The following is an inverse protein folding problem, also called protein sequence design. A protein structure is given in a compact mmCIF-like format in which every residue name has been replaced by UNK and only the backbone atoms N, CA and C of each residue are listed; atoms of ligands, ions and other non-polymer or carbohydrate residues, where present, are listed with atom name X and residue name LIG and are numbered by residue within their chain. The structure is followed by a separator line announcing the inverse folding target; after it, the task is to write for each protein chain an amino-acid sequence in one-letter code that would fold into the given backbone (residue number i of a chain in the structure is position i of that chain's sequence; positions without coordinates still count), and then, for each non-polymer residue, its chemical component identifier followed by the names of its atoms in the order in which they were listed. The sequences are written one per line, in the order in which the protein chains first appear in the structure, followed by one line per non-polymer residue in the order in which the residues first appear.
data_IF_843835884249
#
_entry.id   IF_843835884249
#
_cell.length_a   1.000
_cell.length_b   1.000
_cell.length_c   1.000
_cell.angle_alpha   90.00
_cell.angle_beta   90.00
_cell.angle_gamma   90.00
#
_symmetry.space_group_name_H-M   'P 1'
#
loop_
_entity.id
_entity.type
_entity.pdbx_description
1 polymer ?
#
# COMPACT_ATOMS: atom_id res chain seq x y z
N UNK A 1 6.29 0.39 4.89
CA UNK A 1 7.89 0.71 4.12
C UNK A 1 7.08 0.56 2.76
N UNK A 2 7.60 1.75 1.52
CA UNK A 2 7.63 2.10 0.28
C UNK A 2 8.61 1.36 -0.06
N UNK A 3 8.85 0.52 -1.98
CA UNK A 3 10.16 0.68 -2.47
C UNK A 3 9.56 1.18 -3.83
N UNK A 4 10.56 1.80 -4.41
CA UNK A 4 10.40 2.17 -5.69
C UNK A 4 10.69 2.20 -6.63
N UNK A 5 10.60 1.83 -7.70
CA UNK A 5 11.74 1.57 -9.05
C UNK A 5 11.09 2.17 -10.26
N UNK A 6 12.03 3.18 -10.88
CA UNK A 6 11.55 2.99 -12.57
C UNK A 6 11.87 1.95 -13.49
N UNK A 7 10.43 2.48 -14.04
CA UNK A 7 10.65 1.05 -15.04
C UNK A 7 10.19 1.84 -16.11
N UNK A 8 10.81 1.07 -16.96
CA UNK A 8 10.03 1.19 -18.86
C UNK A 8 8.20 1.04 -18.94
N UNK A 9 8.02 1.92 -20.16
CA UNK A 9 6.92 1.95 -20.53
C UNK A 9 6.30 0.56 -20.86
N UNK A 10 6.89 -0.59 -21.28
CA UNK A 10 6.84 -1.33 -21.82
C UNK A 10 8.10 -2.63 -20.63
N UNK A 11 7.61 -3.30 -19.73
CA UNK A 11 8.60 -4.27 -18.69
C UNK A 11 8.18 -5.49 -19.17
N UNK A 12 8.65 -6.80 -19.11
CA UNK A 12 8.47 -8.10 -19.79
C UNK A 12 8.47 -8.55 -18.03
N UNK A 13 7.69 -9.78 -17.92
CA UNK A 13 7.27 -10.73 -17.06
C UNK A 13 8.81 -11.06 -16.50
N UNK A 14 9.74 -11.20 -16.84
CA UNK A 14 10.80 -11.92 -16.52
C UNK A 14 11.56 -10.31 -15.52
N UNK A 15 11.84 -9.10 -16.20
CA UNK A 15 12.12 -8.07 -15.57
C UNK A 15 11.00 -7.96 -14.65
N UNK A 16 10.02 -7.68 -14.28
CA UNK A 16 8.85 -7.60 -13.05
C UNK A 16 9.63 -8.49 -12.16
N UNK A 17 9.89 -10.09 -12.68
CA UNK A 17 10.04 -10.59 -11.57
C UNK A 17 11.38 -10.20 -10.50
N UNK A 18 12.13 -9.94 -11.37
CA UNK A 18 13.48 -8.90 -11.04
C UNK A 18 13.79 -8.17 -10.46
N UNK A 19 12.45 -7.27 -10.37
CA UNK A 19 11.91 -5.71 -9.98
C UNK A 19 11.70 -6.61 -8.80
N UNK A 20 10.28 -7.46 -8.64
CA UNK A 20 9.95 -7.90 -7.24
C UNK A 20 11.04 -8.67 -6.27
N UNK A 21 12.10 -9.47 -6.82
CA UNK A 21 12.94 -10.23 -6.18
C UNK A 21 13.68 -9.11 -5.51
N UNK A 22 14.46 -8.17 -6.26
CA UNK A 22 15.61 -7.10 -6.13
C UNK A 22 14.83 -5.81 -5.54
N UNK A 23 13.56 -5.58 -4.73
CA UNK A 23 13.45 -4.39 -4.30
C UNK A 23 12.28 -4.75 -3.58
N UNK A 24 11.79 -6.05 -3.48
CA UNK A 24 10.76 -6.52 -1.86
C UNK A 24 11.38 -7.78 -1.12
N UNK A 25 11.46 -8.66 -2.27
CA UNK A 25 12.23 -10.28 -1.69
C UNK A 25 13.17 -10.13 -0.79
N UNK A 26 14.04 -9.32 -1.31
CA UNK A 26 15.43 -9.02 -0.83
C UNK A 26 15.80 -8.50 0.66
N UNK A 27 14.58 -7.83 0.97
CA UNK A 27 14.40 -6.71 2.37
C UNK A 27 13.14 -7.45 3.45
N UNK A 28 12.17 -8.07 2.63
CA UNK A 28 11.30 -8.59 3.61
C UNK A 28 10.92 -9.75 3.37
N UNK A 29 11.12 -10.81 2.33
CA UNK A 29 11.01 -12.09 1.79
C UNK A 29 9.68 -12.26 1.47
N UNK A 30 9.06 -13.69 0.97
CA UNK A 30 8.39 -13.72 0.90
C UNK A 30 6.78 -13.44 1.17
N UNK A 31 6.05 -12.50 1.08
CA UNK A 31 4.79 -12.20 1.89
C UNK A 31 3.54 -12.74 1.54
N UNK A 32 2.89 -13.29 3.10
CA UNK A 32 1.86 -13.97 3.13
C UNK A 32 0.66 -13.87 2.11
N UNK A 33 0.76 -12.36 2.17
CA UNK A 33 -0.62 -11.56 1.21
C UNK A 33 -0.54 -10.70 0.27
N UNK A 34 -0.53 -10.43 -0.55
CA UNK A 34 -0.58 -9.31 -1.85
C UNK A 34 -1.36 -9.22 -2.77
N UNK A 35 -1.42 -7.66 -2.37
CA UNK A 35 -2.57 -6.82 -2.81
C UNK A 35 -2.07 -6.16 -4.11
N UNK A 36 -3.27 -6.68 -5.33
CA UNK A 36 -2.27 -6.07 -6.36
C UNK A 36 -3.88 -5.37 -7.34
N UNK A 37 -3.42 -4.79 -7.94
CA UNK A 37 -4.39 -4.58 -9.05
C UNK A 37 -4.32 -5.66 -10.42
N UNK A 38 -5.93 -5.55 -10.99
CA UNK A 38 -5.77 -6.67 -12.22
C UNK A 38 -4.39 -6.74 -13.15
N UNK A 39 -3.74 -6.34 -12.61
CA UNK A 39 -2.38 -6.54 -14.02
C UNK A 39 -1.94 -7.82 -14.60
N UNK A 40 -2.24 -7.86 -15.82
CA UNK A 40 -1.57 -9.13 -16.18
C UNK A 40 -0.40 -9.46 -15.75
N UNK A 41 0.81 -8.78 -15.37
CA UNK A 41 1.84 -9.31 -14.87
C UNK A 41 1.70 -10.07 -13.59
N UNK A 42 0.77 -9.69 -12.93
CA UNK A 42 0.34 -10.52 -11.41
C UNK A 42 -0.75 -11.51 -11.93
N UNK A 43 -1.40 -11.51 -12.74
CA UNK A 43 -2.77 -11.90 -13.20
C UNK A 43 -2.70 -13.27 -13.73
N UNK A 44 -1.39 -13.29 -14.44
CA UNK A 44 -0.99 -14.55 -15.52
C UNK A 44 -1.06 -15.83 -14.80
N UNK A 45 -1.13 -17.22 -15.09
CA UNK A 45 -1.88 -18.45 -14.24
C UNK A 45 -0.21 -18.67 -13.56
N UNK A 46 0.71 -18.06 -14.40
CA UNK A 46 2.04 -19.18 -13.85
C UNK A 46 2.47 -17.93 -12.66
N UNK A 47 2.05 -17.13 -12.52
CA UNK A 47 2.19 -16.64 -11.39
C UNK A 47 1.08 -16.78 -9.73
N UNK A 48 0.16 -17.02 -10.52
CA UNK A 48 -0.89 -17.67 -9.32
C UNK A 48 -0.60 -18.95 -8.66
N UNK A 49 0.30 -19.88 -9.69
CA UNK A 49 0.49 -21.08 -9.42
C UNK A 49 1.87 -20.90 -8.63
N UNK A 50 2.77 -19.80 -8.59
CA UNK A 50 4.26 -19.53 -8.07
C UNK A 50 3.59 -19.26 -6.87
N UNK A 51 2.57 -18.41 -6.41
CA UNK A 51 2.20 -17.45 -5.10
C UNK A 51 1.48 -18.80 -4.12
N UNK A 52 0.69 -19.54 -5.12
CA UNK A 52 -0.16 -20.60 -4.40
C UNK A 52 1.22 -21.98 -4.20
N UNK A 53 2.45 -22.11 -4.97
CA UNK A 53 3.08 -23.31 -4.35
C UNK A 53 3.88 -22.49 -3.04
N UNK A 54 4.09 -20.72 -3.06
CA UNK A 54 4.82 -19.83 -1.79
C UNK A 54 4.09 -20.16 -0.99
N UNK A 55 2.92 -20.20 -0.59
CA UNK A 55 1.63 -20.08 0.41
C UNK A 55 1.32 -18.33 0.74
N UNK A 56 1.57 -17.94 -0.63
CA UNK A 56 1.10 -16.53 -0.83
C UNK A 56 -0.20 -15.99 -1.54
N UNK A 57 -1.03 -15.33 -0.84
CA UNK A 57 -2.45 -15.46 -1.25
C UNK A 57 -2.23 -13.52 -1.91
N UNK A 58 -2.63 -13.84 -3.18
CA UNK A 58 -3.23 -13.06 -3.83
C UNK A 58 -4.99 -12.13 -4.29
N UNK A 59 -4.66 -11.34 -3.41
CA UNK A 59 -5.87 -10.73 -3.37
C UNK A 59 -6.05 -9.27 -4.26
N UNK A 60 -6.50 -9.06 -5.41
CA UNK A 60 -6.88 -8.62 -6.34
C UNK A 60 -7.66 -7.53 -6.37
N UNK A 61 -7.47 -6.11 -6.31
CA UNK A 61 -8.01 -5.10 -6.27
C UNK A 61 -9.54 -5.56 -7.19
N UNK A 62 -11.33 -4.68 -6.75
CA UNK A 62 -11.77 -4.76 -7.74
C UNK A 62 -11.44 -2.91 -8.32
N UNK A 63 -11.41 -3.13 -9.58
CA UNK A 63 -12.11 -1.27 -10.14
C UNK A 63 -12.67 -0.89 -9.54
N UNK A 64 -12.38 0.54 -8.91
CA UNK A 64 -12.52 1.78 -8.18
C UNK A 64 -13.26 0.95 -6.61
N UNK A 65 -12.51 0.14 -6.17
CA UNK A 65 -12.89 0.06 -4.32
C UNK A 65 -11.38 0.73 -4.30
N UNK A 66 -11.31 1.65 -3.73
CA UNK A 66 -10.45 2.85 -2.97
C UNK A 66 -10.25 2.56 -1.38
N UNK A 67 -10.59 1.54 -1.04
CA UNK A 67 -10.36 1.06 0.24
C UNK A 67 -9.03 -0.22 0.01
N UNK A 68 -9.25 -0.71 -1.18
CA UNK A 68 -8.48 -2.44 -1.75
C UNK A 68 -7.19 -1.48 -1.91
N UNK A 69 -7.16 -0.34 -2.60
CA UNK A 69 -5.88 0.07 -3.24
C UNK A 69 -5.34 1.65 -3.27
N UNK A 70 -6.37 2.32 -1.92
CA UNK A 70 -6.08 3.65 -1.81
C UNK A 70 -5.08 4.00 -1.07
N UNK A 71 -4.54 2.86 -0.42
CA UNK A 71 -3.18 3.12 -0.02
C UNK A 71 -1.99 3.55 -0.79
N UNK A 72 -1.92 2.46 -1.95
CA UNK A 72 -1.10 2.77 -3.15
C UNK A 72 -1.84 3.84 -3.94
N UNK A 73 -2.52 4.74 -3.45
CA UNK A 73 -3.42 5.59 -4.44
C UNK A 73 -2.41 6.95 -3.69
N UNK A 74 -2.34 6.77 -2.17
CA UNK A 74 -2.08 7.38 -1.11
C UNK A 74 -0.63 7.89 -1.39
N UNK A 75 -0.18 6.87 -1.59
CA UNK A 75 1.74 6.59 -1.82
C UNK A 75 1.72 7.25 -3.23
N UNK A 76 1.19 7.37 -4.01
CA UNK A 76 1.37 7.50 -5.53
C UNK A 76 1.30 9.10 -5.25
N UNK A 77 0.36 9.80 -4.78
CA UNK A 77 0.23 10.92 -4.50
C UNK A 77 1.12 11.79 -3.82
N UNK A 78 1.85 11.29 -2.92
CA UNK A 78 3.10 11.72 -1.89
C UNK A 78 4.54 10.97 -2.78
N UNK A 79 4.26 10.50 -3.28
CA UNK A 79 5.57 10.36 -4.34
C UNK A 79 5.52 11.19 -4.90
N UNK A 80 4.32 11.88 -5.75
CA UNK A 80 4.63 12.72 -6.96
C UNK A 80 4.52 13.92 -6.39
N UNK A 81 4.05 14.47 -5.12
CA UNK A 81 4.35 16.26 -4.38
C UNK A 81 6.22 16.15 -3.73
N UNK A 82 6.36 15.07 -3.71
CA UNK A 82 7.91 14.74 -3.20
C UNK A 82 8.50 14.92 -4.42
N UNK A 83 8.23 14.13 -5.70
CA UNK A 83 9.37 14.46 -6.97
C UNK A 83 9.11 15.44 -7.51
N UNK A 84 8.35 16.23 -7.48
CA UNK A 84 7.89 17.48 -7.85
C UNK A 84 8.83 18.79 -6.83
N UNK A 85 8.82 18.45 -5.75
CA UNK A 85 10.01 19.56 -4.85
C UNK A 85 11.45 19.13 -5.61
N UNK A 86 11.65 17.63 -5.84
CA UNK A 86 13.17 17.95 -6.52
C UNK A 86 13.89 18.12 -7.60
N UNK A 87 12.73 17.78 -8.44
CA UNK A 87 12.76 17.73 -9.98
C UNK A 87 12.50 19.22 -10.45
N UNK A 88 13.75 19.80 -10.30
CA UNK A 88 13.93 21.23 -11.59
C UNK A 88 13.65 20.61 -12.68
N UNK A 89 13.88 19.40 -13.22
CA UNK A 89 13.97 19.34 -14.98
C UNK A 89 13.16 17.63 -14.65
N UNK A 90 11.46 16.92 -15.31
CA UNK A 90 11.65 15.52 -15.64
C UNK A 90 12.25 14.64 -16.30
N UNK A 91 13.52 14.91 -16.86
CA UNK A 91 14.02 14.10 -17.84
C UNK A 91 15.19 13.20 -16.57
N UNK A 92 15.17 13.47 -15.59
CA UNK A 92 15.79 12.72 -15.12
C UNK A 92 15.51 12.30 -13.61
N UNK A 93 14.32 12.30 -13.44
CA UNK A 93 13.59 11.84 -12.55
C UNK A 93 13.61 10.70 -11.74
N UNK A 94 13.71 9.66 -12.46
CA UNK A 94 14.03 8.43 -11.78
C UNK A 94 15.49 8.54 -10.60
N UNK A 95 16.29 9.27 -10.89
CA UNK A 95 17.77 9.34 -9.81
C UNK A 95 17.64 10.10 -8.43
N UNK A 96 16.10 10.61 -8.75
CA UNK A 96 15.61 10.89 -7.32
C UNK A 96 14.97 9.86 -6.49
N UNK A 97 14.44 8.48 -7.06
CA UNK A 97 13.64 7.88 -6.38
C UNK A 97 14.44 7.40 -5.10
N UNK A 98 15.61 7.19 -5.36
CA UNK A 98 16.55 7.00 -3.74
C UNK A 98 16.16 8.13 -2.80
N UNK A 99 16.80 8.63 -2.95
CA UNK A 99 16.31 10.04 -1.89
C UNK A 99 14.65 10.73 -1.83
N UNK A 100 13.60 10.17 -2.87
CA UNK A 100 12.13 10.34 -2.32
C UNK A 100 11.84 9.05 -1.56
N UNK A 101 12.38 7.59 -2.25
CA UNK A 101 12.11 6.51 -1.30
C UNK A 101 12.72 6.47 0.37
N UNK A 102 13.65 7.07 0.73
CA UNK A 102 14.46 7.69 1.57
C UNK A 102 13.23 8.67 2.67
N UNK A 103 12.93 9.66 1.89
CA UNK A 103 12.20 11.04 2.77
C UNK A 103 10.89 10.37 2.87
N UNK A 104 10.44 9.64 2.25
CA UNK A 104 8.98 9.09 2.42
C UNK A 104 8.95 7.74 3.87
N UNK A 105 9.77 7.10 3.62
CA UNK A 105 9.90 6.22 4.85
C UNK A 105 10.46 6.51 5.97
N UNK A 106 11.10 7.84 5.69
CA UNK A 106 11.64 8.46 7.00
C UNK A 106 10.63 9.81 7.60
N UNK A 107 9.41 10.15 7.02
CA UNK A 107 8.69 10.82 7.11
C UNK A 107 7.46 9.84 8.38
N UNK A 108 6.85 10.96 9.51
CA UNK A 108 6.60 10.45 10.36
C UNK A 108 4.94 10.21 10.06
N UNK A 109 4.18 9.17 10.11
CA UNK A 109 2.93 8.87 9.77
C UNK A 109 2.14 9.22 10.48
N UNK A 110 0.99 10.36 10.38
CA UNK A 110 -0.10 10.80 11.40
C UNK A 110 -0.83 9.65 12.14
N UNK A 111 -0.93 8.57 11.45
CA UNK A 111 -1.90 7.34 12.15
C UNK A 111 -1.27 6.06 13.33
N UNK A 112 0.39 6.60 12.84
CA UNK A 112 1.41 5.63 13.80
C UNK A 112 1.78 6.45 14.77
N UNK A 113 2.13 7.69 14.55
CA UNK A 113 2.73 8.83 14.88
C UNK A 113 3.98 8.69 15.26
N UNK A 114 4.78 7.47 13.98
CA UNK A 114 6.24 7.03 13.39
C UNK A 114 6.84 7.30 12.30
N UNK A 115 8.07 6.74 12.02
CA UNK A 115 8.22 6.42 10.50
C UNK A 115 8.09 5.26 10.15
N UNK A 116 7.72 4.78 8.86
CA UNK A 116 8.27 3.80 8.71
C UNK A 116 9.36 2.88 8.71
N UNK A 117 10.36 3.48 9.01
CA UNK A 117 12.25 2.92 8.53
C UNK A 117 11.93 2.60 10.67
N UNK A 118 11.50 3.44 11.10
CA UNK A 118 11.43 2.63 12.97
C UNK A 118 10.82 1.87 13.07
N UNK A 119 9.32 1.61 12.47
CA UNK A 119 8.37 0.25 12.49
C UNK A 119 8.62 -0.79 11.54
N UNK A 120 9.45 -0.90 11.26
CA UNK A 120 9.89 -1.85 10.07
C UNK A 120 11.59 -2.31 10.93
N UNK A 121 12.52 -1.67 11.56
CA UNK A 121 14.07 -2.02 11.55
C UNK A 121 13.80 -1.25 13.06
N UNK A 122 13.50 -0.92 13.49
CA UNK A 122 13.40 -0.10 14.64
C UNK A 122 14.61 0.58 15.22
N UNK A 123 14.82 1.18 14.08
CA UNK A 123 16.07 2.25 14.10
C UNK A 123 15.84 3.28 12.77
N UNK A 124 16.07 4.76 13.19
CA UNK A 124 16.40 5.61 11.90
C UNK A 124 17.29 5.33 11.22
N UNK A 125 17.49 5.32 9.93
CA UNK A 125 18.73 5.47 8.94
C UNK A 125 19.57 6.84 10.11
N UNK A 126 20.91 6.83 9.30
CA UNK A 126 21.59 7.69 10.22
C UNK A 126 21.15 8.78 9.14
N UNK A 127 20.70 9.78 9.73
CA UNK A 127 20.51 10.95 8.90
C UNK A 127 21.63 12.19 9.32
N UNK A 128 22.53 12.74 8.39
CA UNK A 128 23.99 13.63 8.73
C UNK A 128 23.13 15.03 9.52
N UNK A 129 21.54 15.00 9.90
CA UNK A 129 20.80 15.99 10.98
C UNK A 129 21.00 15.17 12.11
N UNK A 130 22.03 15.62 13.30
CA UNK A 130 22.17 15.50 14.54
C UNK A 130 20.30 15.72 14.94
N UNK A 131 19.83 14.02 15.34
CA UNK A 131 18.83 13.50 16.14
C UNK A 131 18.22 14.89 16.93
N UNK A 132 17.36 15.47 16.48
CA UNK A 132 16.31 16.41 17.48
C UNK A 132 15.52 15.67 17.84
N UNK A 133 15.59 14.37 18.61
CA UNK A 133 14.80 13.65 19.19
C UNK A 133 13.42 14.26 19.60
N UNK A 134 12.27 13.98 18.51
CA UNK A 134 10.72 14.59 18.93
C UNK A 134 10.39 13.54 19.89
N UNK A 135 11.09 12.09 19.94
CA UNK A 135 10.85 11.49 20.74
C UNK A 135 11.41 11.21 21.61
N UNK A 136 11.53 11.97 22.80
CA UNK A 136 11.52 11.58 24.30
C UNK A 136 10.50 11.23 25.08
N UNK A 137 10.32 10.40 25.45
CA UNK A 137 9.36 9.56 25.34
C UNK A 137 8.87 7.94 25.89
N UNK A 138 10.39 7.50 25.66
CA UNK A 138 10.21 5.87 26.37
C UNK A 138 12.05 6.06 26.81
N UNK A 139 12.33 6.94 28.27
CA UNK A 139 13.58 6.07 28.73
C UNK A 139 13.60 4.77 29.20
N UNK A 140 14.69 4.63 28.74
CA UNK A 140 15.61 3.59 30.06
C UNK A 140 16.83 3.59 29.71
N UNK A 141 16.97 4.49 30.81
CA UNK A 141 17.56 4.64 32.07
C UNK A 141 19.78 4.73 31.50
N UNK A 142 19.67 5.95 31.93
CA UNK A 142 21.26 6.04 32.14
C UNK A 142 22.19 5.09 32.57
N UNK A 143 22.95 4.42 31.99
CA UNK A 143 24.16 3.35 32.11
C UNK A 143 25.42 4.86 32.43
N UNK A 144 25.97 4.97 33.27
CA UNK A 144 26.81 5.87 34.34
C UNK A 144 27.98 4.78 33.65
N UNK A 145 29.11 4.99 32.77
CA UNK A 145 30.55 4.19 33.30
C UNK A 145 31.03 4.33 34.65
N UNK A 146 31.34 3.50 35.29
CA UNK A 146 31.96 3.92 36.38
C UNK A 146 33.16 2.99 36.22
N UNK A 147 34.09 3.63 36.38
CA UNK A 147 35.77 2.65 35.95
C UNK A 147 35.83 2.13 37.72
N UNK A 148 35.94 0.59 37.58
CA UNK A 148 36.52 0.05 38.23
C UNK A 148 37.17 -1.43 38.26
N UNK A 149 38.69 -1.50 39.01
CA UNK A 149 39.65 -2.54 39.01
C UNK A 149 39.57 -3.80 39.40
N UNK A 150 40.07 -4.25 38.55
CA UNK A 150 40.70 -6.14 38.29
C UNK A 150 40.22 -6.77 39.56
N UNK A 151 39.72 -7.79 39.53
CA UNK A 151 39.02 -8.66 40.83
C UNK A 151 38.81 -10.12 40.01
N UNK A 152 38.97 -11.37 40.78
CA UNK A 152 39.27 -12.90 40.05
C UNK A 152 38.86 -13.18 39.09
N UNK A 153 39.37 -14.53 38.42
CA UNK A 153 38.67 -14.94 37.07
C UNK A 153 37.45 -15.41 37.63
N UNK A 154 36.34 -15.19 37.82
CA UNK A 154 35.00 -15.87 37.69
C UNK A 154 34.41 -16.33 36.31
N UNK A 155 33.72 -17.32 36.36
CA UNK A 155 33.63 -17.74 34.63
C UNK A 155 32.95 -17.15 33.70
N UNK A 156 33.26 -16.28 33.08
CA UNK A 156 33.30 -15.21 32.16
C UNK A 156 32.14 -15.38 31.39
N UNK A 157 32.42 -16.72 30.37
CA UNK A 157 31.74 -17.34 29.88
C UNK A 157 30.04 -17.52 30.12
N UNK A 158 29.88 -18.21 31.29
CA UNK A 158 28.50 -18.38 31.41
C UNK A 158 27.82 -17.17 32.24
N UNK A 159 28.15 -15.95 32.69
CA UNK A 159 27.38 -14.88 32.93
C UNK A 159 27.47 -13.56 31.30
N UNK A 160 28.60 -13.74 30.78
CA UNK A 160 28.07 -13.34 29.06
C UNK A 160 27.36 -13.68 28.45
N UNK A 161 27.18 -15.49 28.27
CA UNK A 161 25.80 -15.50 27.69
C UNK A 161 24.51 -15.35 28.59
N UNK A 162 24.36 -14.95 29.56
CA UNK A 162 23.04 -15.11 30.31
C UNK A 162 22.98 -13.79 30.34
N UNK A 163 23.92 -13.15 30.38
CA UNK A 163 23.52 -11.30 30.27
C UNK A 163 23.38 -11.12 28.56
N UNK A 164 23.91 -12.11 27.58
CA UNK A 164 23.80 -11.86 26.10
C UNK A 164 21.85 -12.26 25.92
N UNK A 165 21.99 -13.50 26.57
CA UNK A 165 20.40 -13.77 26.23
C UNK A 165 19.60 -13.00 27.46
N UNK A 166 19.40 -12.16 27.90
CA UNK A 166 18.87 -11.14 28.79
C UNK A 166 18.48 -9.98 27.33
N UNK A 167 19.72 -9.63 27.14
CA UNK A 167 19.55 -8.31 26.55
C UNK A 167 18.69 -9.28 24.90
N UNK A 168 19.16 -9.90 24.68
CA UNK A 168 18.21 -10.61 23.18
C UNK A 168 16.83 -10.70 23.46
N UNK A 169 16.32 -11.32 24.66
CA UNK A 169 15.53 -11.85 24.68
C UNK A 169 14.49 -10.09 25.16
N UNK A 170 14.82 -9.16 26.17
CA UNK A 170 14.38 -7.68 25.52
C UNK A 170 14.75 -7.23 24.82
N UNK A 171 15.59 -7.50 23.81
CA UNK A 171 15.23 -6.78 22.61
C UNK A 171 13.85 -7.61 21.59
N UNK A 172 13.87 -8.79 21.63
CA UNK A 172 12.79 -9.21 20.98
C UNK A 172 11.13 -9.50 21.97
N UNK A 173 11.29 -8.74 23.11
CA UNK A 173 10.38 -8.46 23.52
C UNK A 173 9.60 -7.42 23.35
N UNK A 174 10.75 -6.17 23.17
CA UNK A 174 10.42 -4.70 23.18
C UNK A 174 9.95 -5.10 21.53
N UNK A 175 10.67 -5.24 21.02
CA UNK A 175 10.14 -5.59 19.24
C UNK A 175 8.89 -5.78 19.02
N UNK A 176 8.32 -6.95 19.43
CA UNK A 176 6.89 -7.65 19.39
C UNK A 176 6.00 -6.75 20.15
N UNK A 177 6.14 -5.89 21.35
CA UNK A 177 5.34 -4.77 21.96
C UNK A 177 5.69 -4.03 20.81
N UNK A 178 6.43 -3.08 20.22
CA UNK A 178 6.39 -2.31 18.92
C UNK A 178 5.22 -2.56 17.89
N UNK A 179 5.70 -3.72 17.58
CA UNK A 179 4.79 -3.92 15.97
C UNK A 179 3.59 -4.51 16.55
N UNK A 180 3.10 -4.87 18.06
CA UNK A 180 1.54 -5.16 18.27
C UNK A 180 0.55 -3.84 18.94
N UNK A 181 1.48 -2.31 19.36
CA UNK A 181 1.30 -1.24 19.33
C UNK A 181 0.85 -0.65 17.82
N UNK A 182 1.67 -0.96 16.86
CA UNK A 182 1.47 -0.38 15.73
C UNK A 182 0.16 -0.95 14.96
N UNK A 183 0.21 -2.42 14.76
CA UNK A 183 -0.76 -2.92 14.39
C UNK A 183 -2.24 -2.59 14.86
N UNK A 184 -2.24 -2.01 16.09
CA UNK A 184 -3.59 -1.50 17.03
C UNK A 184 -3.50 -0.31 16.32
N UNK A 185 -2.46 0.67 16.01
CA UNK A 185 -2.75 1.82 16.04
C UNK A 185 -2.77 1.81 14.47
N UNK A 186 -2.62 1.04 13.40
CA UNK A 186 -3.40 1.32 12.01
C UNK A 186 -4.75 0.32 12.15
N UNK A 187 -5.15 -0.69 12.68
CA UNK A 187 -6.38 -0.95 13.06
C UNK A 187 -7.33 -0.06 13.42
N UNK A 188 -7.02 1.03 14.43
CA UNK A 188 -8.15 1.79 15.24
C UNK A 188 -7.71 3.25 13.98
N UNK A 189 -6.76 3.40 13.36
CA UNK A 189 -7.02 4.38 11.93
C UNK A 189 -7.53 3.75 10.88
N UNK A 190 -7.44 2.34 10.67
CA UNK A 190 -8.68 2.14 9.24
C UNK A 190 -10.17 2.00 10.00
N UNK A 191 -10.26 2.16 11.47
CA UNK A 191 -11.83 2.17 11.71
C UNK A 191 -12.56 3.10 11.84
N UNK A 192 -11.63 4.18 12.23
CA UNK A 192 -12.01 5.81 11.77
C UNK A 192 -12.46 6.21 10.57
N UNK A 193 -11.25 5.57 9.68
CA UNK A 193 -11.58 5.53 8.23
C UNK A 193 -12.88 5.56 7.73
N UNK A 194 -12.73 4.03 8.19
CA UNK A 194 -14.53 3.80 8.05
C UNK A 194 -15.60 3.94 8.07
N UNK A 195 -15.42 4.28 9.66
CA UNK A 195 -17.01 5.13 10.54
C UNK A 195 -16.74 6.72 9.49
N UNK A 196 -15.83 7.56 9.80
CA UNK A 196 -15.64 8.13 8.67
C UNK A 196 -16.50 8.32 7.23
N UNK A 197 -16.12 7.05 6.59
CA UNK A 197 -16.99 7.31 5.19
C UNK A 197 -18.33 6.56 5.42
N UNK A 198 -18.78 5.87 6.76
CA UNK A 198 -20.39 5.83 6.87
C UNK A 198 -21.16 6.60 7.14
N UNK A 199 -20.59 8.04 7.83
CA UNK A 199 -21.24 9.20 8.42
C UNK A 199 -21.22 9.82 7.74
N UNK A 200 -20.17 9.98 6.52
CA UNK A 200 -20.54 11.51 5.78
C UNK A 200 -21.07 10.92 3.81
N UNK A 201 -21.14 9.68 4.21
CA UNK A 201 -22.26 9.20 3.22
C UNK A 201 -21.18 8.87 1.73
N UNK A 202 -20.94 7.93 1.28
CA UNK A 202 -20.86 7.95 -0.35
C UNK A 202 -22.04 8.65 -1.19
N UNK A 203 -21.92 9.83 -1.70
CA UNK A 203 -22.56 10.80 -2.21
C UNK A 203 -24.03 10.23 -3.33
N UNK A 204 -23.65 8.87 -3.63
CA UNK A 204 -24.33 8.03 -4.50
C UNK A 204 -24.92 7.00 -3.88
N UNK A 205 -26.10 6.83 -2.92
CA UNK A 205 -26.95 5.99 -2.85
C UNK A 205 -28.24 5.16 -3.30
N UNK A 206 -27.89 5.42 -5.05
CA UNK A 206 -28.87 5.15 -5.27
C UNK A 206 -28.99 3.56 -5.63
N UNK A 207 -30.52 3.03 -4.63
CA UNK A 207 -30.56 1.80 -4.87
C UNK A 207 -31.06 1.55 -6.61
N UNK A 208 -30.71 0.84 -7.36
CA UNK A 208 -31.47 -0.42 -8.47
C UNK A 208 -31.62 -1.17 -8.57
N UNK A 209 -33.38 -1.72 -8.48
CA UNK A 209 -33.79 -3.09 -8.90
C UNK A 209 -32.79 -3.95 -9.91
N UNK A 210 -32.90 -5.19 -9.37
CA UNK A 210 -32.05 -5.84 -10.65
C UNK A 210 -33.49 -6.18 -11.31
N UNK A 211 -32.67 -5.70 -12.56
CA UNK A 211 -33.59 -6.06 -14.10
C UNK A 211 -34.06 -4.42 -14.69
N UNK A 212 -34.03 -3.33 -13.59
CA UNK A 212 -33.47 -2.18 -14.52
C UNK A 212 -32.73 -1.76 -14.68
N UNK A 213 -33.10 -0.79 -16.24
CA UNK A 213 -32.38 0.15 -16.82
C UNK A 213 -31.58 1.22 -16.54
N UNK A 214 -30.00 1.33 -16.24
CA UNK A 214 -29.47 1.88 -15.63
C UNK A 214 -28.29 2.60 -16.62
N UNK A 215 -27.67 4.18 -16.21
CA UNK A 215 -26.84 5.21 -17.38
C UNK A 215 -25.71 4.41 -16.49
N UNK A 216 -24.44 4.35 -17.46
CA UNK A 216 -22.93 4.19 -16.66
C UNK A 216 -22.46 5.31 -17.30
N UNK A 217 -22.06 5.52 -15.82
CA UNK A 217 -21.02 7.02 -16.06
C UNK A 217 -19.30 6.58 -16.82
N UNK A 218 -19.00 7.63 -18.06
CA UNK A 218 -18.11 7.21 -18.56
C UNK A 218 -16.76 8.33 -18.34
N UNK A 219 -16.75 8.79 -16.85
CA UNK A 219 -15.98 9.24 -16.25
C UNK A 219 -14.78 8.40 -16.26
N UNK A 220 -13.48 8.36 -15.90
CA UNK A 220 -12.14 7.96 -16.16
C UNK A 220 -12.15 6.43 -15.98
N UNK A 221 -12.96 5.99 -17.30
CA UNK A 221 -13.27 5.15 -18.17
C UNK A 221 -11.77 4.79 -19.33
N UNK A 222 -11.17 4.02 -19.06
CA UNK A 222 -9.78 3.92 -20.17
C UNK A 222 -10.37 4.32 -21.24
N UNK A 223 -9.47 5.13 -22.52
CA UNK A 223 -10.01 5.40 -23.83
C UNK A 223 -10.70 4.40 -24.50
N UNK A 224 -10.08 3.13 -24.65
CA UNK A 224 -10.12 1.88 -25.39
C UNK A 224 -11.48 1.15 -24.55
N UNK A 225 -11.51 1.60 -24.14
CA UNK A 225 -13.13 0.24 -22.87
C UNK A 225 -14.35 1.04 -23.76
N UNK A 226 -14.43 2.21 -24.17
CA UNK A 226 -15.60 2.69 -24.63
C UNK A 226 -15.47 3.30 -26.30
N UNK A 227 -15.16 2.18 -26.65
CA UNK A 227 -14.54 2.06 -28.12
C UNK A 227 -15.19 2.47 -29.29
N UNK A 228 -16.72 2.80 -29.01
CA UNK A 228 -17.74 3.69 -30.00
C UNK A 228 -18.10 5.45 -30.25
N UNK A 229 -17.53 5.80 -29.14
CA UNK A 229 -17.42 7.51 -28.93
C UNK A 229 -16.35 7.86 -29.19
N UNK A 230 -15.69 7.97 -29.92
CA UNK A 230 -14.30 8.77 -30.15
C UNK A 230 -13.61 9.79 -29.07
N UNK A 231 -12.80 11.00 -29.15
CA UNK A 231 -12.33 11.46 -28.33
C UNK A 231 -12.86 11.91 -27.48
N UNK A 232 -12.38 11.48 -26.17
CA UNK A 232 -13.02 11.82 -24.77
C UNK A 232 -13.57 13.05 -24.29
N UNK A 233 -13.32 14.06 -25.27
CA UNK A 233 -13.97 15.67 -24.80
C UNK A 233 -15.27 15.55 -25.54
N UNK A 234 -15.67 15.07 -26.62
CA UNK A 234 -16.86 14.62 -27.23
C UNK A 234 -17.52 13.76 -27.06
N UNK A 235 -16.88 12.95 -25.91
CA UNK A 235 -17.90 11.41 -25.55
C UNK A 235 -18.80 11.61 -24.56
N UNK A 236 -20.09 11.05 -24.42
CA UNK A 236 -21.62 11.03 -23.84
C UNK A 236 -20.72 11.10 -22.15
N UNK A 237 -21.39 11.63 -21.72
CA UNK A 237 -20.94 11.54 -20.31
C UNK A 237 -21.90 10.35 -19.32
N UNK A 238 -22.49 9.63 -19.92
CA UNK A 238 -23.52 8.32 -19.62
C UNK A 238 -23.37 7.59 -20.67
N UNK A 239 -23.37 6.42 -20.75
CA UNK A 239 -23.89 4.94 -22.19
C UNK A 239 -24.90 4.06 -21.20
N UNK A 240 -25.81 3.65 -22.07
CA UNK A 240 -26.96 2.78 -21.75
C UNK A 240 -28.18 3.59 -22.33
N UNK A 241 -28.99 2.83 -22.15
CA UNK A 241 -29.55 1.89 -21.44
C UNK A 241 -29.12 0.66 -21.50
N UNK A 242 -28.60 0.40 -19.74
CA UNK A 242 -28.20 -1.08 -19.39
C UNK A 242 -28.68 -1.78 -18.54
N UNK A 243 -28.90 -3.02 -18.80
CA UNK A 243 -29.65 -4.02 -17.62
C UNK A 243 -28.85 -4.12 -16.31
N UNK A 244 -29.09 -3.88 -14.95
CA UNK A 244 -28.78 -4.48 -13.90
C UNK A 244 -28.98 -5.79 -13.59
N UNK A 245 -28.23 -6.78 -13.66
CA UNK A 245 -28.17 -8.00 -13.65
C UNK A 245 -28.09 -8.61 -12.45
N UNK A 246 -27.14 -8.09 -11.32
CA UNK A 246 -27.04 -8.55 -9.85
C UNK A 246 -26.53 -7.41 -9.06
N UNK A 247 -27.38 -7.63 -7.91
CA UNK A 247 -26.40 -6.61 -7.12
C UNK A 247 -25.15 -7.55 -5.86
N UNK A 248 -24.41 -6.69 -5.52
CA UNK A 248 -23.55 -7.09 -5.04
C UNK A 248 -23.04 -5.76 -3.65
N UNK A 249 -23.36 -5.87 -2.96
CA UNK A 249 -23.51 -4.64 -1.78
C UNK A 249 -23.40 -3.46 -2.50
N UNK A 250 -22.39 -2.67 -2.68
CA UNK A 250 -22.58 -1.56 -3.34
C UNK A 250 -21.58 -1.71 -4.50
N UNK A 251 -22.19 -2.80 -5.48
CA UNK A 251 -22.15 -2.47 -7.02
C UNK A 251 -22.78 -3.17 -7.24
N UNK A 252 -23.12 -3.30 -9.14
CA UNK A 252 -23.97 -3.94 -9.78
C UNK A 252 -23.12 -4.81 -11.02
N UNK A 253 -24.07 -6.17 -11.12
CA UNK A 253 -23.49 -6.82 -12.44
C UNK A 253 -24.23 -5.72 -13.48
N UNK A 254 -23.86 -5.38 -14.33
CA UNK A 254 -24.23 -5.13 -15.52
C UNK A 254 -24.24 -6.15 -17.02
N UNK A 255 -25.54 -6.02 -17.65
CA UNK A 255 -25.16 -6.65 -19.34
C UNK A 255 -24.28 -6.02 -20.18
N UNK A 256 -22.83 -6.01 -20.24
CA UNK A 256 -22.33 -4.91 -20.72
C UNK A 256 -21.88 -5.65 -22.46
N UNK A 257 -22.46 -4.96 -23.36
CA UNK A 257 -21.93 -5.62 -24.68
C UNK A 257 -20.54 -5.73 -24.76
N UNK A 258 -20.89 -6.95 -25.71
CA UNK A 258 -18.89 -7.66 -25.85
C UNK A 258 -18.04 -6.83 -26.36
N UNK A 259 -18.21 -5.48 -26.97
CA UNK A 259 -17.71 -4.47 -27.38
C UNK A 259 -17.17 -3.90 -26.68
N UNK A 260 -17.75 -3.33 -25.06
CA UNK A 260 -17.31 -2.64 -24.17
C UNK A 260 -15.89 -3.81 -23.43
N UNK A 261 -15.32 -3.51 -23.65
CA UNK A 261 -14.09 -4.07 -22.49
C UNK A 261 -13.80 -3.51 -21.36
N UNK A 262 -15.24 -3.45 -20.98
CA UNK A 262 -15.11 -3.18 -19.04
C UNK A 262 -15.87 -4.39 -18.46
N UNK A 263 -15.46 -4.72 -17.16
CA UNK A 263 -15.71 -5.32 -16.56
C UNK A 263 -17.05 -5.15 -16.15
N UNK A 264 -17.90 -6.36 -16.19
CA UNK A 264 -19.35 -6.34 -15.96
C UNK A 264 -19.93 -5.72 -14.65
N UNK A 265 -19.07 -6.16 -13.79
CA UNK A 265 -19.25 -5.68 -11.95
C UNK A 265 -18.94 -4.62 -11.89
N UNK A 266 -20.05 -3.68 -11.52
CA UNK A 266 -19.28 -1.74 -11.15
C UNK A 266 -20.11 -1.36 -9.58
N UNK A 267 -19.36 -0.28 -9.76
CA UNK A 267 -19.18 0.37 -8.39
C UNK A 267 -21.18 1.20 -8.43
N UNK A 268 -21.74 1.01 -7.64
CA UNK A 268 -23.18 2.01 -7.89
C UNK A 268 -22.79 3.53 -8.06
N UNK A 269 -21.87 4.55 -7.68
CA UNK A 269 -21.49 5.59 -7.73
C UNK A 269 -21.27 5.88 -9.14
N UNK A 270 -21.09 5.12 -10.17
CA UNK A 270 -21.12 5.21 -11.74
C UNK A 270 -22.50 5.09 -12.04
N UNK A 271 -23.23 4.83 -11.32
CA UNK A 271 -24.83 4.25 -12.15
C UNK A 271 -25.59 5.48 -11.91
N UNK A 272 -26.89 5.76 -12.95
CA UNK A 272 -27.74 6.78 -12.79
C UNK A 272 -28.94 6.07 -13.09
N UNK A 273 -29.80 6.57 -12.79
CA UNK A 273 -31.63 5.87 -12.94
C UNK A 273 -31.12 6.60 -14.64
N UNK A 274 -32.23 5.26 -15.40
CA UNK A 274 -32.59 5.60 -16.71
C UNK A 274 -34.04 6.05 -16.07
N UNK A 275 -34.21 7.27 -16.72
CA UNK A 275 -36.03 7.77 -16.53
C UNK A 275 -36.46 8.49 -17.92
#
# INVERSE_FOLDING_TARGET
MVHLAAVPAEVTAKQTARLFVDMVFRHHGMPIDIVSDRDPRFTARFWQEVFTLLGTQLSLSTADHPQTDGQTERVNRVLFDALKSYAHSFHHWSDSLPMAELAINNSVHVSTGHTPFYVNDLRHPRSGQREHSVYAGVDTSSNNEQHTQAGPLVNKDAELNTEFSSKAMDFVQRRQAVIRFFQDAIAASVDRQKLNAENNGRGNSHEFKVGSLVLLATQNQAKHAVSDFGASKLAPRFIGPITALAKHGNAYTLEIPSSMRLHPTLYVGRLKPYA
#
